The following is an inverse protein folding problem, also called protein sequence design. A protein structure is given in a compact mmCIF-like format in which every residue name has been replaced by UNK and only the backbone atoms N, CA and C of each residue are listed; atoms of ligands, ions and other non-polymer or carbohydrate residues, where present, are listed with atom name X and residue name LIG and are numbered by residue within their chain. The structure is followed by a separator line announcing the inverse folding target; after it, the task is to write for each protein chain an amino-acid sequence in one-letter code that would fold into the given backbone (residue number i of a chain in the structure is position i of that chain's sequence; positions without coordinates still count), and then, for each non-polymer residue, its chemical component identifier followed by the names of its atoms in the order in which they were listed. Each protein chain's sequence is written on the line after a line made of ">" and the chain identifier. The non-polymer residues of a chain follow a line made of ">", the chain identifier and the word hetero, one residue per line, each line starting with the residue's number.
data_IF_976605845469
#
_entry.id   IF_976605845469
#
_cell.length_a   1.000
_cell.length_b   1.000
_cell.length_c   1.000
_cell.angle_alpha   90.00
_cell.angle_beta   90.00
_cell.angle_gamma   90.00
#
_symmetry.space_group_name_H-M   'P 1'
#
loop_
_entity.id
_entity.type
_entity.pdbx_description
1 polymer ?
#
# COMPACT_ATOMS: atom_id res chain seq x y z
N UNK A 1 -7.08 6.39 18.41
CA UNK A 1 -8.03 5.20 18.35
C UNK A 1 -6.64 3.65 18.69
N UNK A 2 -6.94 2.83 19.48
CA UNK A 2 -5.93 2.05 20.09
C UNK A 2 -5.87 0.49 19.09
N UNK A 3 -5.28 -0.01 18.68
CA UNK A 3 -4.97 -1.07 17.76
C UNK A 3 -5.06 -2.25 18.62
N UNK A 4 -5.84 -3.20 18.40
CA UNK A 4 -5.96 -4.73 19.11
C UNK A 4 -4.95 -5.65 18.53
N UNK A 5 -4.95 -6.29 19.55
CA UNK A 5 -3.39 -7.76 19.37
C UNK A 5 -4.00 -8.23 17.75
N UNK A 6 -5.18 -8.68 17.86
CA UNK A 6 -5.59 -9.37 16.57
C UNK A 6 -6.00 -8.64 15.01
N UNK A 7 -6.21 -7.50 15.28
CA UNK A 7 -5.74 -6.37 14.71
C UNK A 7 -4.45 -6.50 13.50
N UNK A 8 -3.70 -6.26 14.53
CA UNK A 8 -2.11 -5.98 14.34
C UNK A 8 -1.37 -7.36 13.78
N UNK A 9 -2.23 -8.57 13.78
CA UNK A 9 -1.17 -9.39 13.70
C UNK A 9 -2.59 -9.61 11.98
N UNK A 10 -3.57 -9.24 11.82
CA UNK A 10 -3.87 -9.29 10.63
C UNK A 10 -3.64 -8.45 9.81
N UNK A 11 -2.96 -7.24 9.94
CA UNK A 11 -1.67 -6.79 8.96
C UNK A 11 -0.73 -6.97 8.83
N UNK A 12 -0.25 -7.88 10.11
CA UNK A 12 1.66 -8.39 9.77
C UNK A 12 1.02 -9.07 8.82
N UNK A 13 0.52 -9.88 9.13
CA UNK A 13 0.19 -11.27 7.98
C UNK A 13 0.19 -10.85 6.55
N UNK A 14 -0.82 -10.01 6.52
CA UNK A 14 -1.30 -9.12 4.92
C UNK A 14 0.58 -8.86 4.15
N UNK A 15 0.72 -8.21 5.01
CA UNK A 15 2.31 -6.95 4.25
C UNK A 15 3.35 -8.28 4.30
N UNK A 16 3.01 -9.41 4.98
CA UNK A 16 4.24 -10.31 5.19
C UNK A 16 4.30 -11.41 4.32
N UNK A 17 3.19 -11.31 3.66
CA UNK A 17 2.33 -12.27 2.68
C UNK A 17 2.99 -11.69 1.41
N UNK A 18 3.21 -10.48 0.85
CA UNK A 18 3.63 -10.22 -0.28
C UNK A 18 4.57 -8.89 -0.42
N UNK A 19 5.37 -9.08 -1.11
CA UNK A 19 6.81 -7.92 -0.92
C UNK A 19 5.94 -6.46 -1.16
N UNK A 20 5.30 -6.17 -2.30
CA UNK A 20 4.55 -4.86 -1.99
C UNK A 20 3.22 -5.14 -1.29
N UNK A 21 2.70 -4.59 -0.77
CA UNK A 21 1.45 -4.27 -0.15
C UNK A 21 0.53 -2.94 -0.47
N UNK A 22 -0.84 -2.84 -0.64
CA UNK A 22 -1.18 -1.59 -0.92
C UNK A 22 -2.74 -1.76 -0.37
N UNK A 23 -3.11 -0.87 0.99
CA UNK A 23 -3.93 -1.24 1.66
C UNK A 23 -5.36 0.04 1.09
N UNK A 24 -5.94 0.06 0.66
CA UNK A 24 -7.12 0.94 -0.57
C UNK A 24 -8.59 1.00 -0.08
N UNK A 25 -8.95 1.93 -0.73
CA UNK A 25 -10.34 2.08 -0.60
C UNK A 25 -10.70 1.54 -2.06
N UNK A 26 -12.07 0.38 -2.06
CA UNK A 26 -11.75 -0.16 -3.02
C UNK A 26 -10.77 -1.83 -3.55
N UNK A 27 -10.78 -1.90 -4.71
CA UNK A 27 -9.45 -2.96 -5.24
C UNK A 27 -8.96 -2.57 -6.66
N UNK A 28 -8.07 -2.50 -7.18
CA UNK A 28 -6.64 -2.15 -8.05
C UNK A 28 -8.39 -2.26 -9.58
N UNK A 29 -8.83 -2.98 -9.63
CA UNK A 29 -9.64 -3.07 -11.10
C UNK A 29 -11.00 -1.88 -10.59
N UNK A 30 -11.74 -1.66 -9.32
CA UNK A 30 -12.51 -1.18 -9.28
C UNK A 30 -12.32 -0.24 -7.61
N UNK A 31 -11.57 1.44 -8.10
CA UNK A 31 -11.17 1.68 -7.06
C UNK A 31 -12.28 2.19 -6.23
N UNK A 32 -12.47 2.76 -5.28
CA UNK A 32 -13.42 3.21 -4.68
C UNK A 32 -12.92 4.98 -4.36
N UNK A 33 -12.22 5.31 -4.51
CA UNK A 33 -11.40 6.68 -4.16
C UNK A 33 -10.69 7.20 -5.14
N UNK A 34 -10.77 8.62 -5.17
CA UNK A 34 -9.25 9.37 -6.17
C UNK A 34 -7.76 8.83 -5.81
N UNK A 35 -7.57 9.01 -4.37
CA UNK A 35 -6.33 8.81 -4.03
C UNK A 35 -5.94 7.18 -4.32
N UNK A 36 -6.82 6.26 -3.95
CA UNK A 36 -6.91 4.80 -3.91
C UNK A 36 -6.59 4.50 -5.60
N UNK A 37 -7.58 4.97 -6.53
CA UNK A 37 -7.19 5.28 -7.85
C UNK A 37 -5.68 5.38 -8.22
N UNK A 38 -5.34 6.42 -7.85
CA UNK A 38 -3.91 7.24 -8.58
C UNK A 38 -2.78 6.17 -7.95
N UNK A 39 -2.90 5.70 -6.77
CA UNK A 39 -1.75 4.69 -5.64
C UNK A 39 -1.93 3.23 -6.82
N UNK A 40 -2.96 2.54 -6.58
CA UNK A 40 -2.81 1.42 -7.52
C UNK A 40 -2.30 1.60 -9.14
N UNK A 41 -2.54 2.96 -9.81
CA UNK A 41 -2.16 2.99 -11.22
C UNK A 41 -0.64 3.05 -10.73
N UNK A 42 -0.24 3.27 -10.07
CA UNK A 42 1.61 3.89 -10.18
C UNK A 42 1.98 2.59 -9.92
N UNK A 43 1.29 1.35 -9.05
CA UNK A 43 1.98 0.22 -8.96
C UNK A 43 1.69 -0.62 -10.39
N UNK A 44 0.97 -0.22 -11.21
CA UNK A 44 0.63 -1.08 -12.24
C UNK A 44 1.10 -0.63 -13.47
N UNK A 45 1.45 0.89 -13.17
CA UNK A 45 2.59 0.89 -14.14
C UNK A 45 4.25 0.76 -13.91
N UNK A 46 4.45 0.64 -12.57
CA UNK A 46 5.55 0.20 -12.32
C UNK A 46 6.14 -1.54 -12.63
N UNK A 47 4.98 -2.08 -13.37
CA UNK A 47 5.04 -3.59 -13.16
C UNK A 47 5.42 -4.68 -12.18
N UNK A 48 4.33 -3.97 -11.30
CA UNK A 48 5.46 -4.69 -9.93
C UNK A 48 3.87 -5.41 -9.28
N UNK A 49 4.07 -6.79 -8.61
CA UNK A 49 3.23 -7.77 -8.57
C UNK A 49 2.65 -7.05 -6.78
N UNK A 50 1.53 -7.05 -6.87
CA UNK A 50 1.30 -6.52 -5.09
C UNK A 50 -0.08 -7.02 -4.80
N UNK A 51 -0.18 -6.80 -3.36
CA UNK A 51 -0.99 -7.74 -2.69
C UNK A 51 -2.01 -6.27 -2.53
N UNK A 52 -3.22 -6.40 -1.85
CA UNK A 52 -3.95 -5.48 -1.46
C UNK A 52 -4.84 -5.71 -0.82
N UNK A 53 -5.79 -4.76 -0.11
CA UNK A 53 -6.54 -5.01 0.92
C UNK A 53 -7.72 -3.82 0.42
N UNK A 54 -8.99 -4.21 0.71
CA UNK A 54 -9.93 -2.86 0.84
C UNK A 54 -10.67 -2.77 2.21
N UNK A 55 -9.98 -1.45 2.62
CA UNK A 55 -10.18 -1.17 3.83
C UNK A 55 -11.89 -1.11 4.14
N UNK A 56 -12.31 -0.97 2.68
CA UNK A 56 -13.97 -0.65 3.47
C UNK A 56 -14.72 -1.94 3.31
N UNK A 57 -13.97 -3.24 3.28
CA UNK A 57 -14.67 -4.57 3.65
C UNK A 57 -14.28 -4.69 5.01
N UNK A 58 -13.69 -4.11 5.42
CA UNK A 58 -13.21 -4.62 7.10
C UNK A 58 -12.68 -3.43 7.81
N UNK A 59 -13.86 -2.70 9.04
CA UNK A 59 -13.42 -1.49 9.58
C UNK A 59 -12.51 -1.65 10.22
N UNK A 60 -12.33 -2.74 11.17
CA UNK A 60 -11.05 -3.12 11.97
C UNK A 60 -9.63 -2.91 11.01
N UNK A 61 -9.00 -3.38 10.36
CA UNK A 61 -8.44 -2.97 9.21
C UNK A 61 -8.40 -1.51 9.07
N UNK A 62 -9.22 -1.09 8.70
CA UNK A 62 -9.43 0.29 7.77
C UNK A 62 -8.97 1.13 9.23
N UNK A 63 -9.14 1.16 10.25
CA UNK A 63 -8.98 1.96 11.28
C UNK A 63 -7.15 1.49 11.99
N UNK A 64 -7.51 0.16 11.87
CA UNK A 64 -6.39 -0.38 12.47
C UNK A 64 -4.78 -0.09 11.79
N UNK A 65 -5.00 0.23 10.62
CA UNK A 65 -3.51 0.59 9.63
C UNK A 65 -3.23 1.99 9.98
N UNK A 66 -4.30 2.96 10.40
CA UNK A 66 -3.99 4.01 10.75
C UNK A 66 -3.13 4.30 11.98
N UNK A 67 -3.50 3.65 13.38
CA UNK A 67 -2.68 2.93 14.54
C UNK A 67 -1.32 2.41 13.98
N UNK A 68 -1.45 1.72 13.26
CA UNK A 68 -0.51 0.57 12.78
C UNK A 68 0.87 1.49 12.08
N UNK A 69 0.20 2.04 11.48
CA UNK A 69 1.66 2.79 10.73
C UNK A 69 1.52 4.60 11.38
N UNK A 70 0.97 4.88 12.34
CA UNK A 70 0.49 6.40 12.25
C UNK A 70 0.52 7.12 11.32
N UNK A 71 -0.18 6.81 10.51
CA UNK A 71 -0.74 7.86 9.32
C UNK A 71 -2.43 7.99 9.13
N UNK A 72 -3.08 9.37 9.26
CA UNK A 72 -4.03 9.38 9.18
C UNK A 72 -4.79 8.41 7.98
N UNK A 73 -3.97 8.54 6.74
CA UNK A 73 -5.57 8.79 5.48
C UNK A 73 -5.25 6.86 4.80
N UNK A 74 -5.78 6.42 4.00
CA UNK A 74 -5.85 5.10 2.93
C UNK A 74 -5.85 6.18 1.70
N UNK A 75 -4.98 5.23 1.05
CA UNK A 75 -4.24 4.79 0.77
C UNK A 75 -3.07 4.68 1.52
N UNK A 76 -2.38 3.40 2.13
CA UNK A 76 -0.70 3.38 2.20
C UNK A 76 -0.01 1.52 1.63
N UNK A 77 1.09 2.23 1.79
CA UNK A 77 1.85 1.65 0.36
C UNK A 77 2.45 0.63 1.51
N UNK A 78 3.05 -0.13 1.68
CA UNK A 78 4.04 -1.22 2.19
C UNK A 78 5.17 -1.91 1.02
N UNK A 79 6.45 -1.66 1.85
CA UNK A 79 7.40 -2.64 0.84
C UNK A 79 8.43 -3.36 1.70
N UNK A 80 8.34 -4.64 1.63
CA UNK A 80 8.87 -5.61 2.68
C UNK A 80 8.90 -5.09 4.03
N UNK A 81 7.68 -5.21 4.29
CA UNK A 81 6.74 -5.19 5.50
C UNK A 81 6.75 -3.23 6.48
N UNK A 82 7.45 -2.55 5.32
CA UNK A 82 7.90 -1.22 6.08
C UNK A 82 6.75 -0.46 5.30
N UNK A 83 6.16 0.96 5.88
CA UNK A 83 5.38 1.86 5.81
C UNK A 83 6.18 2.84 4.62
N UNK A 84 5.87 3.01 3.38
CA UNK A 84 6.73 3.78 2.66
C UNK A 84 5.60 5.05 2.64
N UNK A 85 4.69 5.00 2.69
CA UNK A 85 3.59 6.36 2.35
C UNK A 85 2.17 6.12 1.50
N UNK A 86 2.11 7.13 1.67
CA UNK A 86 0.35 7.31 0.96
C UNK A 86 0.32 8.27 -0.63
N UNK A 87 -0.62 8.32 -1.22
CA UNK A 87 -0.60 8.46 -2.75
C UNK A 87 -0.08 10.54 -2.68
N UNK A 88 0.40 10.90 -2.03
CA UNK A 88 0.83 11.99 -2.39
C UNK A 88 2.60 11.36 -2.25
N UNK A 89 2.67 10.96 -1.22
CA UNK A 89 4.80 10.21 -1.42
C UNK A 89 4.58 9.34 -2.93
N UNK A 90 3.75 8.15 -2.79
CA UNK A 90 4.08 7.04 -4.18
C UNK A 90 4.02 8.28 -5.26
N UNK A 91 3.24 9.18 -5.38
CA UNK A 91 2.80 9.81 -6.84
C UNK A 91 4.87 10.96 -6.97
N UNK A 92 5.09 11.29 -5.62
CA UNK A 92 6.21 12.52 -5.79
C UNK A 92 7.48 11.22 -6.32
N UNK A 93 7.09 10.16 -5.71
CA UNK A 93 8.06 8.66 -5.80
C UNK A 93 8.17 8.41 -7.11
N UNK A 94 7.29 8.37 -7.49
CA UNK A 94 7.31 7.94 -9.15
C UNK A 94 7.77 8.46 -9.80
N UNK A 95 7.51 10.40 -9.52
CA UNK A 95 8.00 11.46 -10.55
C UNK A 95 9.46 11.83 -10.41
N UNK A 96 9.99 11.32 -9.33
CA UNK A 96 11.21 11.20 -9.36
C UNK A 96 12.56 10.31 -9.72
N UNK A 97 11.30 9.01 -9.67
CA UNK A 97 12.27 8.09 -10.42
C UNK A 97 12.56 6.85 -8.95
N UNK A 98 12.46 8.24 -7.88
CA UNK A 98 12.68 7.18 -6.32
C UNK A 98 12.16 5.63 -6.36
N UNK A 99 11.09 5.69 -6.62
CA UNK A 99 9.91 4.67 -6.64
C UNK A 99 10.73 3.41 -7.04
N UNK A 100 10.67 3.34 -8.48
CA UNK A 100 11.61 2.63 -9.17
C UNK A 100 12.67 1.96 -8.41
N UNK A 101 13.84 2.52 -8.18
CA UNK A 101 14.62 2.73 -7.47
C UNK A 101 14.66 2.04 -6.25
N UNK A 102 13.73 2.65 -5.42
CA UNK A 102 13.49 1.41 -3.66
C UNK A 102 12.82 0.05 -4.54
N UNK A 103 12.28 -0.09 -5.75
CA UNK A 103 11.96 -1.33 -6.08
C UNK A 103 13.07 -2.36 -6.02
N UNK A 104 14.10 -1.48 -6.85
CA UNK A 104 15.31 -2.17 -7.67
C UNK A 104 16.24 -2.64 -6.34
N UNK A 105 16.76 -1.61 -5.63
CA UNK A 105 17.29 -1.92 -4.28
C UNK A 105 16.66 -3.19 -3.10
N UNK A 106 15.62 -3.00 -3.03
CA UNK A 106 14.64 -4.37 -2.29
C UNK A 106 14.54 -5.51 -3.07
N UNK A 107 15.18 -5.55 -4.56
CA UNK A 107 15.14 -6.80 -5.15
C UNK A 107 13.75 -7.43 -5.91
N UNK A 108 13.11 -5.94 -5.85
CA UNK A 108 11.76 -6.44 -6.49
C UNK A 108 11.47 -6.15 -7.86
N UNK A 109 11.22 -6.98 -8.50
CA UNK A 109 11.09 -7.11 -10.14
C UNK A 109 9.92 -5.89 -10.99
N UNK A 110 10.52 -5.01 -11.31
CA UNK A 110 9.89 -4.17 -12.05
C UNK A 110 9.75 -4.48 -13.47
N UNK A 111 8.32 -4.05 -14.31
CA UNK A 111 8.28 -4.26 -15.61
C UNK A 111 7.69 -3.06 -15.92
N UNK A 112 8.26 -2.37 -16.53
CA UNK A 112 8.62 -0.86 -17.06
C UNK A 112 7.98 -1.19 -18.08
N UNK A 113 6.52 -0.53 -18.93
CA UNK A 113 6.88 -0.56 -20.52
C UNK A 113 7.14 1.17 -20.85
#
# INVERSE_FOLDING_TARGET
>A
MELDNTTKENIEKMIGENDVFLFMKGNPDFPMCGFSSVASAILKKCGVEFGHCNVLDDESIREGIKAYSNWPTIPQLYIKKEFVGGCDIMKEMAESGELIELFNTRGIKTEIS
#
